data_IF_903070383729
#
_entry.id   IF_903070383729
#
_cell.length_a   1.000
_cell.length_b   1.000
_cell.length_c   1.000
_cell.angle_alpha   90.00
_cell.angle_beta   90.00
_cell.angle_gamma   90.00
#
_symmetry.space_group_name_H-M   'P 1'
#
loop_
_entity.id
_entity.type
_entity.pdbx_description
1 polymer ?
#
# COMPACT_ATOMS: atom_id res chain seq x y z
N UNK A 1 6.18 -30.38 30.32
CA UNK A 1 6.15 -29.17 31.77
C UNK A 1 4.80 -28.83 30.71
N UNK A 2 3.48 -28.94 31.41
CA UNK A 2 2.35 -28.11 31.12
C UNK A 2 2.59 -26.71 31.36
N UNK A 3 2.06 -25.97 30.25
CA UNK A 3 2.44 -24.40 30.16
C UNK A 3 1.61 -23.93 31.41
N UNK A 4 2.37 -22.95 31.84
CA UNK A 4 1.03 -22.27 33.17
C UNK A 4 0.81 -21.06 32.36
N UNK A 5 0.05 -20.97 32.54
CA UNK A 5 -0.43 -19.45 32.39
C UNK A 5 -0.46 -18.41 33.20
N UNK A 6 0.17 -17.53 32.95
CA UNK A 6 0.38 -16.50 34.28
C UNK A 6 -0.28 -15.21 33.74
N UNK A 7 -1.55 -15.22 34.94
CA UNK A 7 -2.65 -14.05 34.69
C UNK A 7 -1.95 -13.20 35.38
N UNK A 8 -2.05 -12.08 34.83
CA UNK A 8 -1.27 -10.73 35.36
C UNK A 8 -2.54 -9.46 34.93
N UNK A 9 -3.15 -9.49 36.07
CA UNK A 9 -3.89 -8.41 36.40
C UNK A 9 -5.29 -9.15 36.83
N UNK A 10 -6.43 -8.22 37.06
CA UNK A 10 -7.91 -7.85 36.91
C UNK A 10 -8.51 -6.84 35.87
N UNK A 11 -9.35 -7.02 35.95
CA UNK A 11 -10.37 -6.70 34.80
C UNK A 11 -10.43 -4.63 35.66
N UNK A 12 -9.51 -3.87 34.55
CA UNK A 12 -8.91 -2.33 35.40
C UNK A 12 -7.50 -2.42 36.28
N UNK A 13 -6.89 -3.52 35.28
CA UNK A 13 -5.20 -3.44 36.42
C UNK A 13 -4.61 -3.09 35.03
N UNK A 14 -3.54 -2.33 35.11
CA UNK A 14 -2.78 -1.83 33.93
C UNK A 14 -0.95 -2.68 34.78
N UNK A 15 -0.44 -3.41 33.60
CA UNK A 15 0.50 -4.19 33.52
C UNK A 15 1.65 -3.35 32.52
N UNK A 16 2.16 -2.47 33.37
CA UNK A 16 3.22 -1.67 32.97
C UNK A 16 4.84 -2.48 33.07
N UNK A 17 4.80 -2.62 30.97
CA UNK A 17 6.63 -2.77 31.27
C UNK A 17 7.56 -2.14 30.96
N UNK A 18 8.65 -2.75 32.38
CA UNK A 18 9.77 -1.74 32.19
C UNK A 18 10.75 -1.01 31.03
N UNK A 19 10.91 0.10 31.42
CA UNK A 19 12.25 0.38 30.81
C UNK A 19 12.90 -0.41 29.94
N UNK A 20 13.12 -0.65 28.89
CA UNK A 20 13.64 -1.56 27.91
C UNK A 20 13.96 -3.23 28.07
N UNK A 21 12.36 -3.43 28.55
CA UNK A 21 11.81 -4.87 28.63
C UNK A 21 10.90 -4.40 27.32
N UNK A 22 10.34 -5.81 26.72
CA UNK A 22 9.89 -6.01 25.68
C UNK A 22 8.46 -6.79 25.73
N UNK A 23 7.40 -6.91 25.44
CA UNK A 23 6.35 -7.55 25.30
C UNK A 23 6.32 -8.13 23.66
N UNK A 24 6.77 -10.00 23.91
CA UNK A 24 6.90 -10.42 22.46
C UNK A 24 5.40 -11.11 22.21
N UNK A 25 4.64 -10.52 21.41
CA UNK A 25 3.43 -10.56 20.87
C UNK A 25 2.63 -9.75 21.18
N UNK A 26 2.87 -8.81 21.86
CA UNK A 26 2.06 -7.37 22.20
C UNK A 26 1.86 -6.97 20.56
N UNK A 27 0.66 -6.57 20.74
CA UNK A 27 -0.12 -5.68 19.22
C UNK A 27 0.80 -4.49 18.57
N UNK A 28 0.56 -4.22 17.55
CA UNK A 28 0.91 -3.08 16.86
C UNK A 28 0.57 -2.15 18.03
N UNK A 29 1.42 -0.84 18.51
CA UNK A 29 1.34 0.39 18.95
C UNK A 29 1.57 1.29 17.79
N UNK A 30 0.24 1.92 18.04
CA UNK A 30 -0.22 3.29 16.86
C UNK A 30 0.78 4.45 17.56
N UNK A 31 1.23 4.68 16.59
CA UNK A 31 1.68 6.44 17.23
C UNK A 31 0.54 7.22 17.39
N UNK A 32 0.63 8.31 18.42
CA UNK A 32 0.00 9.04 18.36
C UNK A 32 -0.42 10.52 17.70
N UNK A 33 1.00 10.69 17.15
CA UNK A 33 1.31 11.59 16.87
C UNK A 33 1.14 11.37 14.74
N UNK A 34 1.14 12.53 13.78
CA UNK A 34 0.86 12.30 12.66
C UNK A 34 2.01 12.56 12.41
N UNK A 35 2.64 12.02 11.07
CA UNK A 35 4.34 11.82 10.49
C UNK A 35 3.54 13.16 9.03
N UNK A 36 4.21 14.00 9.60
CA UNK A 36 4.37 15.15 8.41
C UNK A 36 5.51 15.45 8.01
N UNK A 37 6.73 15.39 8.34
CA UNK A 37 8.00 15.10 8.18
C UNK A 37 8.34 14.58 6.37
N UNK A 38 9.36 15.13 6.13
CA UNK A 38 9.82 14.77 5.01
C UNK A 38 10.40 13.10 5.17
N UNK A 39 10.91 13.06 6.47
CA UNK A 39 11.67 11.82 6.95
C UNK A 39 10.97 11.20 8.27
N UNK A 40 11.10 9.34 8.19
CA UNK A 40 10.79 8.94 9.22
C UNK A 40 11.38 8.32 9.33
N UNK A 41 11.65 7.95 10.86
CA UNK A 41 13.03 6.34 11.08
C UNK A 41 11.61 5.73 12.28
N UNK A 42 11.07 4.28 11.31
CA UNK A 42 10.13 3.40 11.87
C UNK A 42 11.28 2.63 12.84
N UNK A 43 10.17 2.24 13.85
CA UNK A 43 10.36 0.97 14.90
C UNK A 43 9.59 -0.40 14.34
N UNK A 44 9.57 -1.37 15.13
CA UNK A 44 9.58 -2.83 14.82
C UNK A 44 8.26 -2.51 15.64
N UNK A 45 7.05 -3.14 15.28
CA UNK A 45 5.97 -3.27 16.88
C UNK A 45 5.36 -1.65 16.20
N UNK A 46 5.18 -0.62 15.67
CA UNK A 46 4.44 0.23 15.64
C UNK A 46 3.70 0.60 14.38
N UNK A 47 2.76 1.36 14.29
CA UNK A 47 1.81 1.78 13.53
C UNK A 47 1.85 3.11 13.10
N UNK A 48 2.04 3.66 11.97
CA UNK A 48 2.24 4.95 11.85
C UNK A 48 1.44 5.91 10.75
N UNK A 49 0.76 6.95 11.14
CA UNK A 49 -0.19 7.54 10.00
C UNK A 49 0.72 8.82 9.63
N UNK A 50 1.20 8.26 7.95
CA UNK A 50 2.05 9.28 7.40
C UNK A 50 0.85 10.39 6.79
N UNK A 51 0.98 11.62 6.51
CA UNK A 51 0.43 12.77 6.16
C UNK A 51 1.52 13.01 4.96
N UNK A 52 1.34 13.18 3.94
CA UNK A 52 2.26 13.75 2.65
C UNK A 52 1.45 14.77 1.83
N UNK A 53 0.57 15.46 2.17
CA UNK A 53 0.15 16.74 2.08
C UNK A 53 1.27 17.91 1.34
N UNK A 54 1.88 17.59 2.15
CA UNK A 54 3.26 19.08 1.79
C UNK A 54 4.68 18.18 1.28
N UNK A 55 4.53 17.11 1.39
CA UNK A 55 6.26 16.41 0.86
C UNK A 55 5.96 14.48 1.01
N UNK A 56 7.14 14.29 -0.37
CA UNK A 56 7.43 13.07 -0.15
C UNK A 56 7.89 12.38 1.39
N UNK A 57 7.36 11.34 2.02
CA UNK A 57 8.19 11.03 2.92
C UNK A 57 9.05 10.07 2.78
N UNK A 58 9.70 10.13 2.74
CA UNK A 58 11.05 8.70 3.26
C UNK A 58 11.17 8.33 4.54
N UNK A 59 10.82 6.71 4.74
CA UNK A 59 10.79 6.15 6.03
C UNK A 59 11.84 5.06 6.03
N UNK A 60 13.17 5.59 6.68
CA UNK A 60 13.76 4.79 7.15
C UNK A 60 13.45 3.33 8.18
N UNK A 61 13.44 2.35 7.69
CA UNK A 61 13.15 0.74 8.38
C UNK A 61 14.68 0.81 9.05
N UNK A 62 13.98 0.01 10.40
CA UNK A 62 15.24 -1.08 11.21
C UNK A 62 16.65 -1.56 10.56
N UNK A 63 17.73 -1.52 10.77
CA UNK A 63 18.49 -1.70 10.37
C UNK A 63 18.69 -3.37 10.86
N UNK A 64 18.07 -3.82 11.71
CA UNK A 64 17.79 -5.22 12.46
C UNK A 64 16.78 -5.21 12.42
N UNK A 65 16.02 -7.00 12.22
CA UNK A 65 14.79 -7.02 12.53
C UNK A 65 14.91 -8.97 12.91
N UNK A 66 13.85 -9.43 14.02
CA UNK A 66 13.34 -10.46 13.92
C UNK A 66 12.25 -11.15 13.08
N UNK A 67 12.33 -12.54 12.93
CA UNK A 67 11.24 -13.03 11.95
C UNK A 67 9.98 -12.40 13.29
N UNK A 68 8.71 -12.05 12.29
CA UNK A 68 7.57 -11.59 13.38
C UNK A 68 7.62 -10.22 13.93
N UNK A 69 8.61 -9.47 13.22
CA UNK A 69 8.53 -7.96 13.72
C UNK A 69 7.73 -7.29 12.28
N UNK A 70 6.96 -6.13 13.16
CA UNK A 70 5.80 -5.84 11.89
C UNK A 70 5.85 -4.33 11.80
N UNK A 71 5.59 -3.94 11.00
CA UNK A 71 5.31 -2.00 10.83
C UNK A 71 3.57 -1.97 10.02
N UNK A 72 3.15 -1.38 10.24
CA UNK A 72 2.08 -0.79 9.44
C UNK A 72 2.22 1.10 9.17
N UNK A 73 2.16 0.89 7.90
CA UNK A 73 1.82 2.78 7.28
C UNK A 73 0.64 2.39 6.82
N UNK A 74 -0.13 4.01 6.87
CA UNK A 74 -1.34 3.87 6.76
C UNK A 74 -1.08 5.71 6.15
N UNK A 75 -1.79 6.20 4.68
CA UNK A 75 -1.73 7.23 4.18
C UNK A 75 -3.14 8.14 5.09
N UNK A 76 -2.83 8.91 6.10
CA UNK A 76 -3.72 9.90 6.16
C UNK A 76 -4.41 10.66 5.89
N UNK A 77 -3.46 11.32 5.19
CA UNK A 77 -4.11 12.77 3.97
C UNK A 77 -4.98 11.78 2.47
N UNK A 78 -4.96 10.46 2.28
CA UNK A 78 -5.48 10.32 0.92
C UNK A 78 -4.09 10.72 -0.22
N UNK A 79 -2.71 11.07 -0.01
CA UNK A 79 -2.35 11.84 -0.88
C UNK A 79 -1.33 11.33 -1.53
N UNK A 80 -0.90 9.81 -1.01
CA UNK A 80 0.29 9.21 -1.48
C UNK A 80 0.52 8.76 -3.08
N UNK A 81 -0.87 9.73 -4.06
CA UNK A 81 -0.48 9.42 -5.39
C UNK A 81 0.40 10.65 -5.89
N UNK A 82 0.26 11.83 -4.89
CA UNK A 82 0.59 13.02 -5.35
C UNK A 82 1.82 13.07 -4.94
N UNK A 83 2.39 12.74 -3.33
CA UNK A 83 3.41 12.66 -2.58
C UNK A 83 3.17 11.43 -2.07
N UNK A 84 4.46 10.46 -2.92
CA UNK A 84 4.49 8.67 -2.28
C UNK A 84 5.10 9.14 -1.16
N UNK A 85 5.84 7.95 -0.22
CA UNK A 85 6.35 7.39 0.71
C UNK A 85 7.01 6.38 -0.24
N UNK A 86 8.45 6.38 0.39
CA UNK A 86 10.05 5.65 0.10
C UNK A 86 10.57 4.76 1.33
N UNK A 87 10.78 3.83 0.96
CA UNK A 87 10.85 2.79 1.88
C UNK A 87 12.58 2.59 1.70
N UNK A 88 13.16 3.66 2.91
CA UNK A 88 14.69 3.20 2.64
C UNK A 88 14.46 1.67 3.80
N UNK A 89 15.09 0.70 3.24
CA UNK A 89 15.21 -0.66 3.21
C UNK A 89 16.51 -1.05 4.77
N UNK A 90 17.48 0.30 4.89
CA UNK A 90 18.81 0.61 5.80
C UNK A 90 19.33 -1.16 5.95
N UNK A 91 19.58 -1.59 4.65
CA UNK A 91 20.42 -2.79 4.66
C UNK A 91 19.68 -4.13 4.57
N UNK A 92 18.34 -4.19 5.12
CA UNK A 92 17.31 -5.51 4.96
C UNK A 92 17.05 -5.49 3.64
N UNK A 93 16.65 -6.76 3.50
CA UNK A 93 15.87 -7.34 2.47
C UNK A 93 14.51 -6.71 2.22
N UNK A 94 13.52 -6.35 0.82
CA UNK A 94 12.17 -6.25 1.09
C UNK A 94 11.88 -7.21 -0.28
N UNK A 95 11.28 -8.23 -0.13
CA UNK A 95 10.45 -9.62 -0.99
C UNK A 95 11.74 -10.33 -1.25
N UNK A 96 13.22 -10.16 -0.89
CA UNK A 96 14.25 -10.37 -1.33
C UNK A 96 15.62 -9.73 -2.35
N UNK A 97 14.74 -8.64 -2.13
CA UNK A 97 16.00 -7.94 -2.94
C UNK A 97 16.38 -6.56 -2.10
N UNK A 98 17.23 -6.15 -2.40
CA UNK A 98 17.81 -4.77 -1.23
C UNK A 98 18.02 -3.68 -2.09
N UNK A 99 17.46 -3.66 -3.40
CA UNK A 99 17.86 -2.36 -4.35
C UNK A 99 16.46 -2.34 -5.59
N UNK A 100 15.65 -2.09 -5.99
CA UNK A 100 15.36 -0.62 -5.12
C UNK A 100 14.80 -0.08 -3.92
N UNK A 101 14.90 0.98 -3.41
CA UNK A 101 13.70 1.14 -2.42
C UNK A 101 12.20 1.33 -2.82
N UNK A 102 11.66 0.17 -2.04
CA UNK A 102 9.95 0.19 -2.35
C UNK A 102 9.47 1.34 -2.12
N UNK A 103 8.30 1.85 -3.21
CA UNK A 103 7.76 2.95 -2.89
C UNK A 103 6.15 2.66 -3.16
N UNK A 104 5.38 3.49 -2.20
CA UNK A 104 3.72 2.88 -2.18
C UNK A 104 3.54 4.23 -2.59
N UNK A 105 2.41 4.61 -3.67
CA UNK A 105 1.43 5.65 -4.40
C UNK A 105 -0.26 5.58 -4.58
N UNK A 106 -0.27 4.87 -3.88
CA UNK A 106 -2.08 4.38 -4.10
C UNK A 106 -2.85 5.74 -2.83
N UNK A 107 -3.79 6.10 -3.03
CA UNK A 107 -3.89 7.25 -2.17
C UNK A 107 -5.05 6.25 -1.39
N UNK A 108 -4.87 6.55 0.01
CA UNK A 108 -5.60 5.72 1.22
C UNK A 108 -5.28 4.51 1.45
N UNK A 109 -4.14 4.07 0.65
CA UNK A 109 -3.17 2.72 1.51
C UNK A 109 -3.00 2.43 2.88
N UNK A 110 -2.74 1.06 3.06
CA UNK A 110 -2.41 0.77 4.12
C UNK A 110 -1.30 -0.22 4.19
N UNK A 111 -0.22 -0.34 4.34
CA UNK A 111 0.74 -1.34 3.82
C UNK A 111 0.98 -1.74 5.84
N UNK A 112 1.23 -3.24 5.97
CA UNK A 112 1.48 -4.18 6.84
C UNK A 112 2.49 -4.81 6.56
N UNK A 113 3.29 -4.72 7.05
CA UNK A 113 4.85 -5.30 6.61
C UNK A 113 5.29 -5.99 7.97
N UNK A 114 5.89 -7.33 7.34
CA UNK A 114 6.33 -8.00 8.61
C UNK A 114 7.67 -8.89 8.21
N UNK A 115 8.54 -8.86 8.96
CA UNK A 115 9.83 -9.36 8.32
C UNK A 115 9.94 -10.50 8.65
N UNK A 116 9.71 -11.38 7.65
CA UNK A 116 10.15 -12.98 7.30
C UNK A 116 11.43 -13.46 7.87
N UNK A 117 12.45 -13.13 7.90
CA UNK A 117 13.47 -13.32 8.07
C UNK A 117 14.66 -13.18 6.80
N UNK A 118 15.87 -13.37 7.25
CA UNK A 118 17.44 -12.95 6.01
C UNK A 118 17.03 -13.06 5.14
N UNK A 119 16.15 -14.43 4.16
CA UNK A 119 16.15 -14.31 3.01
C UNK A 119 15.15 -13.62 2.00
N UNK A 120 14.24 -13.47 2.86
CA UNK A 120 13.26 -12.52 1.85
C UNK A 120 12.73 -10.92 2.50
N UNK A 121 13.30 -10.80 3.81
CA UNK A 121 13.09 -9.59 4.45
C UNK A 121 11.84 -9.22 4.83
N UNK A 122 11.40 -7.66 4.76
CA UNK A 122 10.14 -7.29 4.90
C UNK A 122 9.44 -7.46 3.81
N UNK A 123 7.87 -8.42 4.26
CA UNK A 123 7.04 -8.99 3.46
C UNK A 123 5.87 -8.01 3.81
N UNK A 124 5.06 -7.29 2.51
CA UNK A 124 3.50 -7.11 2.91
C UNK A 124 2.70 -8.16 3.05
N UNK A 125 1.89 -8.01 4.39
CA UNK A 125 1.63 -9.13 5.07
C UNK A 125 -0.20 -8.81 4.34
N UNK A 126 -0.43 -7.79 4.25
CA UNK A 126 -2.17 -7.98 3.69
C UNK A 126 -1.70 -7.47 2.27
N UNK A 127 -2.87 -7.80 1.35
CA UNK A 127 -3.45 -6.90 0.01
C UNK A 127 -3.84 -5.68 0.63
N UNK A 128 -2.85 -4.75 0.40
CA UNK A 128 -2.83 -3.60 0.51
C UNK A 128 -3.13 -2.98 -1.30
N UNK A 129 -3.84 -3.63 -1.88
CA UNK A 129 -4.89 -2.68 -3.21
C UNK A 129 -6.30 -2.41 -2.66
N UNK A 130 -5.75 -1.26 -2.07
CA UNK A 130 -7.34 -0.61 -1.59
C UNK A 130 -8.62 0.05 -2.96
N UNK A 131 -7.25 -0.41 -4.27
CA UNK A 131 -8.46 0.33 -5.27
C UNK A 131 -9.60 -0.18 -5.17
N UNK A 132 -10.05 -1.31 -5.03
CA UNK A 132 -11.54 -1.99 -5.42
C UNK A 132 -12.54 -1.15 -4.26
N UNK A 133 -12.01 -0.62 -3.29
CA UNK A 133 -12.99 0.15 -2.24
C UNK A 133 -13.24 1.65 -2.75
N UNK A 134 -12.73 1.63 -3.30
CA UNK A 134 -13.68 3.33 -4.23
C UNK A 134 -14.07 2.97 -5.72
N UNK A 135 -14.93 3.68 -6.24
CA UNK A 135 -14.96 3.62 -7.47
C UNK A 135 -14.36 3.76 -8.43
N UNK A 136 -13.60 3.06 -9.07
CA UNK A 136 -12.71 3.45 -10.24
C UNK A 136 -13.81 4.12 -11.41
N UNK A 137 -13.65 5.24 -11.71
CA UNK A 137 -13.72 5.65 -12.71
C UNK A 137 -12.71 5.35 -14.15
N UNK A 138 -13.42 4.29 -15.01
CA UNK A 138 -12.77 4.44 -15.75
C UNK A 138 -12.80 4.92 -17.10
N UNK A 139 -11.77 5.70 -17.64
CA UNK A 139 -12.38 5.91 -19.15
C UNK A 139 -11.89 5.32 -20.34
N UNK A 140 -12.93 4.25 -20.93
CA UNK A 140 -12.88 3.59 -22.23
C UNK A 140 -12.79 4.21 -23.22
N UNK A 141 -11.57 4.25 -24.20
CA UNK A 141 -11.84 4.85 -25.38
C UNK A 141 -12.32 3.79 -26.37
N UNK A 142 -13.30 3.90 -27.00
CA UNK A 142 -13.74 3.03 -28.43
C UNK A 142 -13.89 3.38 -29.23
N UNK A 143 -14.11 2.29 -30.68
CA UNK A 143 -14.46 3.02 -32.02
C UNK A 143 -15.19 1.79 -32.64
N UNK A 144 -16.86 2.17 -32.30
CA UNK A 144 -17.46 1.57 -33.66
C UNK A 144 -17.84 1.82 -34.94
N UNK A 145 -17.58 0.76 -35.98
CA UNK A 145 -17.37 1.06 -36.88
C UNK A 145 -18.55 -0.11 -37.69
N UNK A 146 -19.67 0.42 -38.25
CA UNK A 146 -20.69 0.09 -38.68
C UNK A 146 -19.87 -0.46 -40.19
N UNK A 147 -20.45 -1.70 -40.38
CA UNK A 147 -20.17 -1.89 -41.97
C UNK A 147 -21.12 -1.18 -43.14
N UNK A 148 -20.36 -1.00 -43.87
CA UNK A 148 -20.67 -0.36 -45.18
C UNK A 148 -22.08 -1.03 -46.21
N UNK A 149 -23.03 -0.28 -46.97
CA UNK A 149 -24.28 -0.70 -47.56
C UNK A 149 -23.44 -1.87 -48.05
N UNK A 150 -23.80 -2.90 -49.07
CA UNK A 150 -23.61 -3.12 -50.32
C UNK A 150 -24.15 -2.03 -51.58
N UNK A 151 -23.29 -2.44 -52.73
CA UNK A 151 -23.44 -2.24 -54.11
C UNK A 151 -24.58 -2.84 -54.40
N UNK A 152 -25.40 -1.99 -55.08
CA UNK A 152 -26.50 -2.72 -55.89
C UNK A 152 -25.56 -3.23 -56.77
N UNK A 153 -26.41 -4.65 -57.76
CA UNK A 153 -25.54 -5.11 -58.87
C UNK A 153 -26.50 -4.47 -60.46
N UNK A 154 -25.03 -4.23 -60.76
CA UNK A 154 -25.49 -3.52 -62.58
C UNK A 154 -25.55 -2.35 -62.50
N UNK A 155 -24.76 -1.00 -62.77
CA UNK A 155 -25.01 -0.02 -63.16
C UNK A 155 -25.07 0.91 -61.81
N UNK A 156 -25.43 0.51 -60.52
CA UNK A 156 -25.66 1.18 -59.59
C UNK A 156 -24.49 1.73 -58.89
N UNK A 157 -24.69 3.11 -58.05
CA UNK A 157 -23.56 3.89 -57.09
C UNK A 157 -23.24 2.56 -56.14
N UNK A 158 -21.51 2.65 -55.57
CA UNK A 158 -20.92 2.24 -54.46
C UNK A 158 -22.45 2.43 -53.43
N UNK A 159 -22.23 1.08 -52.34
CA UNK A 159 -22.87 1.68 -51.21
C UNK A 159 -21.96 2.61 -49.95
N UNK A 160 -22.89 3.53 -49.36
CA UNK A 160 -22.00 4.40 -48.15
C UNK A 160 -21.14 3.78 -47.45
N UNK A 161 -20.78 4.41 -46.79
CA UNK A 161 -19.69 4.13 -45.76
C UNK A 161 -20.58 3.97 -44.70
N UNK A 162 -20.03 2.41 -43.99
CA UNK A 162 -20.86 2.71 -42.62
C UNK A 162 -20.60 3.49 -41.29
N UNK A 163 -21.63 3.72 -40.65
CA UNK A 163 -21.40 4.69 -39.46
C UNK A 163 -20.49 4.63 -38.51
N UNK A 164 -19.62 5.60 -37.98
CA UNK A 164 -18.38 5.30 -37.08
C UNK A 164 -18.70 6.20 -36.17
N UNK A 165 -18.59 5.27 -34.48
CA UNK A 165 -18.82 6.27 -33.12
C UNK A 165 -17.94 6.25 -32.37
N UNK A 166 -17.06 6.95 -31.84
CA UNK A 166 -15.78 7.44 -30.90
C UNK A 166 -15.87 8.05 -29.68
N UNK A 167 -14.82 7.95 -28.99
CA UNK A 167 -15.07 9.00 -27.90
C UNK A 167 -13.73 9.22 -27.31
N UNK A 168 -13.08 9.16 -28.56
CA UNK A 168 -11.40 9.78 -28.31
C UNK A 168 -11.65 11.05 -27.99
N UNK A 169 -10.97 11.53 -26.74
CA UNK A 169 -10.26 13.09 -26.64
C UNK A 169 -11.65 13.58 -25.76
N UNK A 170 -12.44 13.11 -24.82
CA UNK A 170 -13.19 13.78 -24.03
C UNK A 170 -12.83 14.48 -23.04
#
# INVERSE_FOLDING_TARGET
QSGTTITLGATGDTVEIATGASLVGGGISWQSSIVTASTLTAESGKGYWIDTTSNICTITFPGSASAGDQIILTDYARNWETNKIIINQNGLKFQGFTSPNPSYSTNGQSVDLVYSGATKGWIPNSDDDVRNKTPQAYTIEYLVVAGGGGGATSKAGGGGAGGMVENFGG
#
